data_IF_963657440527
#
_entry.id   IF_963657440527
#
_cell.length_a   1.000
_cell.length_b   1.000
_cell.length_c   1.000
_cell.angle_alpha   90.00
_cell.angle_beta   90.00
_cell.angle_gamma   90.00
#
_symmetry.space_group_name_H-M   'P 1'
#
loop_
_entity.id
_entity.type
_entity.pdbx_description
1 polymer ?
#
# COMPACT_ATOMS: atom_id res chain seq x y z
N UNK A 1 -68.47 -80.04 -10.65
CA UNK A 1 -68.74 -79.05 -11.16
C UNK A 1 -68.17 -77.54 -9.96
N UNK A 2 -67.30 -76.92 -10.39
CA UNK A 2 -66.97 -75.37 -9.77
C UNK A 2 -66.21 -75.70 -8.08
N UNK A 3 -64.93 -75.00 -7.53
CA UNK A 3 -64.27 -74.50 -7.81
C UNK A 3 -64.41 -73.28 -6.87
N UNK A 4 -63.53 -72.86 -5.84
CA UNK A 4 -62.69 -71.82 -5.43
C UNK A 4 -63.79 -70.86 -4.35
N UNK A 5 -63.28 -70.63 -3.34
CA UNK A 5 -61.96 -69.58 -2.87
C UNK A 5 -61.59 -69.67 -1.42
N UNK A 6 -60.54 -69.75 -0.75
CA UNK A 6 -60.12 -69.63 0.47
C UNK A 6 -59.41 -67.80 0.20
N UNK A 7 -59.86 -67.48 1.10
CA UNK A 7 -59.30 -65.75 1.24
C UNK A 7 -58.26 -65.40 2.17
N UNK A 8 -57.56 -65.88 2.13
CA UNK A 8 -56.25 -65.14 3.05
C UNK A 8 -56.31 -63.86 3.51
N UNK A 9 -56.52 -62.98 4.55
CA UNK A 9 -56.46 -61.88 5.08
C UNK A 9 -54.96 -61.45 5.56
N UNK A 10 -54.23 -60.79 4.54
CA UNK A 10 -52.20 -60.23 5.10
C UNK A 10 -52.61 -59.21 6.22
N UNK A 11 -51.95 -59.40 6.96
CA UNK A 11 -51.44 -58.04 8.20
C UNK A 11 -50.95 -56.54 7.07
N UNK A 12 -51.63 -55.61 7.43
CA UNK A 12 -51.40 -54.89 7.26
C UNK A 12 -50.14 -53.77 7.83
N UNK A 13 -48.87 -53.91 7.68
CA UNK A 13 -47.95 -53.25 8.08
C UNK A 13 -47.71 -52.11 7.92
N UNK A 14 -47.70 -51.15 9.44
CA UNK A 14 -47.85 -49.64 9.61
C UNK A 14 -46.29 -49.46 8.82
N UNK A 15 -46.51 -48.82 7.58
CA UNK A 15 -45.43 -47.97 7.24
C UNK A 15 -44.52 -47.48 8.06
N UNK A 16 -43.73 -47.24 8.83
CA UNK A 16 -42.81 -46.11 9.59
C UNK A 16 -41.78 -45.16 8.98
N UNK A 17 -42.49 -44.08 9.50
CA UNK A 17 -41.58 -42.49 9.38
C UNK A 17 -40.44 -43.25 9.18
N UNK A 18 -39.84 -43.36 7.64
CA UNK A 18 -37.97 -43.02 7.61
C UNK A 18 -37.99 -41.86 7.76
N UNK A 19 -36.45 -41.88 8.68
CA UNK A 19 -36.22 -40.83 9.10
C UNK A 19 -35.22 -40.28 7.79
N UNK A 20 -35.75 -39.09 7.12
CA UNK A 20 -35.08 -38.40 6.43
C UNK A 20 -33.56 -38.32 6.95
N UNK A 21 -32.84 -38.56 6.58
CA UNK A 21 -31.39 -38.73 6.71
C UNK A 21 -30.92 -36.76 6.65
N UNK A 22 -31.05 -36.36 7.70
CA UNK A 22 -30.82 -34.83 7.92
C UNK A 22 -29.16 -34.54 6.77
N UNK A 23 -28.25 -35.30 6.57
CA UNK A 23 -26.64 -35.97 5.97
C UNK A 23 -26.24 -35.10 4.64
N UNK A 24 -27.45 -34.74 4.54
CA UNK A 24 -27.39 -34.33 2.75
C UNK A 24 -28.09 -32.69 2.11
N UNK A 25 -28.02 -31.87 3.49
CA UNK A 25 -28.35 -30.80 2.67
C UNK A 25 -27.13 -30.72 1.90
N UNK A 26 -26.77 -30.32 0.62
CA UNK A 26 -25.63 -29.58 0.19
C UNK A 26 -25.36 -27.82 0.22
N UNK A 27 -24.17 -27.65 1.14
CA UNK A 27 -24.57 -26.33 1.49
C UNK A 27 -23.80 -25.35 0.42
N UNK A 28 -24.88 -24.42 0.26
CA UNK A 28 -24.62 -23.67 -1.39
C UNK A 28 -23.86 -22.42 -1.00
N UNK A 29 -22.14 -23.00 -1.15
CA UNK A 29 -21.45 -21.93 -0.62
C UNK A 29 -21.43 -20.35 -2.16
N UNK A 30 -21.95 -20.91 -2.67
CA UNK A 30 -21.79 -19.50 -4.27
C UNK A 30 -22.11 -18.61 -3.62
N UNK A 31 -22.05 -17.36 -4.58
CA UNK A 31 -22.67 -15.95 -4.13
C UNK A 31 -20.99 -15.47 -3.50
N UNK A 32 -21.48 -13.87 -3.45
CA UNK A 32 -21.05 -12.91 -2.85
C UNK A 32 -21.14 -12.49 -1.56
N UNK A 33 -19.98 -12.25 -0.78
CA UNK A 33 -19.53 -12.22 0.12
C UNK A 33 -18.90 -10.69 0.47
N UNK A 34 -19.04 -9.80 1.47
CA UNK A 34 -18.32 -8.50 1.38
C UNK A 34 -16.94 -9.18 3.14
N UNK A 35 -15.95 -8.91 2.23
CA UNK A 35 -14.99 -9.59 2.96
C UNK A 35 -13.90 -8.65 3.36
N UNK A 36 -13.23 -8.92 4.70
CA UNK A 36 -12.11 -8.21 5.15
C UNK A 36 -10.68 -9.25 5.24
N UNK A 37 -9.96 -8.92 4.80
CA UNK A 37 -8.53 -9.61 5.03
C UNK A 37 -7.55 -8.99 5.59
N UNK A 38 -6.80 -9.36 6.05
CA UNK A 38 -5.23 -8.99 6.75
C UNK A 38 -4.19 -9.45 6.29
N UNK A 39 -2.97 -8.73 5.99
CA UNK A 39 -1.89 -9.38 5.53
C UNK A 39 -0.84 -8.87 6.25
N UNK A 40 -0.29 -10.00 7.34
CA UNK A 40 1.12 -9.46 8.27
C UNK A 40 2.61 -9.96 6.49
N UNK A 41 3.06 -8.29 6.83
CA UNK A 41 4.16 -7.74 5.88
C UNK A 41 5.42 -7.56 6.41
N UNK A 42 5.18 -8.06 8.04
CA UNK A 42 6.44 -7.86 8.36
C UNK A 42 7.83 -8.62 7.74
N UNK A 43 7.64 -9.21 6.78
CA UNK A 43 8.78 -9.98 6.18
C UNK A 43 10.19 -9.04 5.43
N UNK A 44 8.77 -7.82 5.24
CA UNK A 44 9.43 -6.63 4.23
C UNK A 44 9.66 -5.32 4.83
N UNK A 45 9.54 -5.39 6.32
CA UNK A 45 10.10 -4.22 6.96
C UNK A 45 11.22 -3.37 7.07
N UNK A 46 11.37 -2.56 7.12
CA UNK A 46 12.94 -1.34 6.43
C UNK A 46 12.77 -1.48 5.35
N UNK A 47 12.13 -1.71 4.48
CA UNK A 47 12.02 -1.53 2.82
C UNK A 47 12.01 0.23 2.77
N UNK A 48 10.98 0.78 3.65
CA UNK A 48 10.55 2.03 3.30
C UNK A 48 11.45 2.98 4.02
N UNK A 49 12.52 1.80 5.20
CA UNK A 49 13.45 2.95 5.94
C UNK A 49 14.85 3.14 4.98
N UNK A 50 15.44 1.74 3.98
CA UNK A 50 15.81 1.89 2.76
C UNK A 50 15.78 3.36 1.94
N UNK A 51 14.31 3.32 1.43
CA UNK A 51 14.42 4.21 1.11
C UNK A 51 14.07 5.66 1.12
N UNK A 52 14.05 5.58 2.23
CA UNK A 52 14.20 7.27 3.02
C UNK A 52 15.83 7.76 3.27
N UNK A 53 16.98 6.80 3.36
CA UNK A 53 18.32 6.88 3.05
C UNK A 53 18.40 7.42 1.76
N UNK A 54 17.38 7.30 0.72
CA UNK A 54 17.93 8.31 -0.49
C UNK A 54 17.59 8.91 -0.54
N UNK A 55 16.73 9.87 -0.01
CA UNK A 55 16.03 11.44 0.12
C UNK A 55 17.26 12.62 1.19
N UNK A 56 17.25 13.22 0.50
CA UNK A 56 18.06 14.75 0.35
C UNK A 56 17.59 15.28 0.60
N UNK A 57 18.00 16.12 1.37
CA UNK A 57 17.19 17.54 1.76
C UNK A 57 17.86 18.46 0.96
N UNK A 58 16.73 19.23 0.47
CA UNK A 58 16.72 20.41 -0.34
C UNK A 58 17.84 20.74 -0.41
N UNK A 59 18.25 21.57 1.09
CA UNK A 59 19.11 22.61 1.41
C UNK A 59 20.85 22.05 1.08
N UNK A 60 20.88 20.64 1.46
CA UNK A 60 21.94 20.00 1.11
C UNK A 60 22.06 19.78 -0.45
N UNK A 61 21.16 19.60 -1.17
CA UNK A 61 21.31 18.90 -2.38
C UNK A 61 21.60 20.13 -3.17
N UNK A 62 20.64 21.75 -3.05
CA UNK A 62 21.02 22.85 -3.91
C UNK A 62 22.23 23.24 -3.82
N UNK A 63 22.69 23.37 -2.18
CA UNK A 63 23.83 24.12 -1.73
C UNK A 63 24.93 23.00 -2.54
N UNK A 64 25.19 21.85 -2.64
CA UNK A 64 25.76 20.88 -3.55
C UNK A 64 25.85 21.42 -4.65
N UNK A 65 24.39 21.82 -5.79
CA UNK A 65 24.51 22.06 -7.25
C UNK A 65 25.17 23.13 -7.54
N UNK A 66 24.82 24.48 -6.65
CA UNK A 66 25.71 25.44 -6.59
C UNK A 66 27.00 25.26 -6.45
N UNK A 67 27.70 24.89 -5.86
CA UNK A 67 28.83 24.46 -5.53
C UNK A 67 29.88 24.08 -6.74
N UNK A 68 28.56 22.65 -7.34
CA UNK A 68 28.92 22.11 -8.32
C UNK A 68 29.17 22.92 -10.18
N UNK A 69 28.79 23.96 -9.61
CA UNK A 69 28.52 24.82 -11.06
C UNK A 69 29.57 25.66 -10.69
N UNK A 70 29.78 26.26 -9.57
CA UNK A 70 31.02 26.76 -9.22
C UNK A 70 32.32 26.21 -9.95
N UNK A 71 32.39 24.97 -9.26
CA UNK A 71 33.53 23.93 -9.61
C UNK A 71 33.63 23.65 -11.22
N UNK A 72 32.58 23.62 -12.19
CA UNK A 72 32.49 23.56 -13.16
C UNK A 72 33.06 24.92 -13.93
N UNK A 73 32.82 25.79 -13.48
CA UNK A 73 32.87 27.24 -13.95
C UNK A 73 34.47 27.88 -13.65
N UNK A 74 34.98 27.45 -12.35
CA UNK A 74 36.34 28.09 -12.14
C UNK A 74 36.84 27.12 -11.55
N UNK A 75 36.78 25.86 -11.57
CA UNK A 75 37.68 24.77 -10.93
C UNK A 75 37.51 24.57 -9.64
N UNK A 76 37.94 23.20 -9.42
CA UNK A 76 38.00 22.48 -7.73
C UNK A 76 38.10 23.62 -6.62
N UNK A 77 39.41 24.27 -7.02
CA UNK A 77 40.27 25.16 -5.67
C UNK A 77 39.50 26.22 -5.87
N UNK A 78 38.79 26.99 -6.47
CA UNK A 78 37.73 28.20 -6.25
C UNK A 78 36.94 27.16 -5.70
N UNK A 79 36.32 26.63 -5.83
CA UNK A 79 34.93 26.11 -5.50
C UNK A 79 34.91 25.74 -3.92
N UNK A 80 36.04 25.09 -3.69
CA UNK A 80 36.28 24.72 -2.42
C UNK A 80 36.89 26.13 -1.77
N UNK A 81 37.19 26.80 -2.04
CA UNK A 81 37.23 28.61 -1.15
C UNK A 81 35.69 29.09 -1.05
N UNK A 82 34.67 29.10 -2.46
CA UNK A 82 33.93 29.20 -2.23
C UNK A 82 32.68 28.62 -1.16
N UNK A 83 32.73 27.90 -0.92
CA UNK A 83 32.35 26.57 -0.40
C UNK A 83 32.47 26.91 1.07
N UNK A 84 34.16 27.13 1.46
CA UNK A 84 34.40 27.62 3.03
C UNK A 84 33.95 28.57 3.24
N UNK A 85 33.48 29.72 2.12
CA UNK A 85 33.10 31.08 2.39
C UNK A 85 31.35 31.21 2.20
N UNK A 86 30.94 30.62 1.93
CA UNK A 86 29.51 30.67 1.38
C UNK A 86 28.46 29.61 1.60
N UNK A 87 29.56 28.28 1.60
CA UNK A 87 28.17 26.90 1.75
C UNK A 87 27.75 27.06 3.00
N UNK A 88 27.99 27.68 3.93
CA UNK A 88 27.36 27.49 5.37
C UNK A 88 25.74 28.08 5.28
N UNK A 89 26.24 29.43 4.65
CA UNK A 89 25.48 30.94 4.47
C UNK A 89 24.43 30.45 3.33
N UNK A 90 24.61 29.72 2.45
CA UNK A 90 23.61 29.26 1.12
C UNK A 90 23.08 28.01 2.25
N UNK A 91 23.24 27.46 2.85
CA UNK A 91 22.77 25.71 2.97
C UNK A 91 21.99 26.63 4.11
N UNK A 92 21.46 27.29 4.95
CA UNK A 92 21.14 28.19 5.99
C UNK A 92 20.09 28.65 5.26
N UNK A 93 20.11 29.67 4.54
CA UNK A 93 19.23 30.39 4.16
C UNK A 93 18.57 29.60 3.00
N UNK A 94 18.60 28.85 2.18
CA UNK A 94 17.71 27.74 2.02
C UNK A 94 17.02 26.66 3.02
N UNK A 95 17.89 26.59 3.89
CA UNK A 95 17.01 25.82 5.14
C UNK A 95 15.58 26.78 5.94
N UNK A 96 16.24 28.12 5.73
CA UNK A 96 15.23 29.26 6.43
C UNK A 96 14.00 29.60 5.67
N UNK A 97 14.34 29.27 4.35
CA UNK A 97 13.37 29.65 3.65
C UNK A 97 12.42 28.18 3.01
N UNK A 98 12.81 27.21 2.81
CA UNK A 98 11.88 25.88 2.62
C UNK A 98 11.29 26.07 3.83
N UNK A 99 12.04 25.88 5.38
CA UNK A 99 11.55 25.02 6.66
C UNK A 99 10.02 26.23 6.94
N UNK A 100 10.06 27.71 6.46
CA UNK A 100 9.08 28.63 6.58
C UNK A 100 7.73 28.48 5.23
N UNK A 101 8.37 27.34 4.63
CA UNK A 101 7.03 27.38 3.70
C UNK A 101 6.79 25.63 3.60
N UNK A 102 7.45 24.76 3.76
CA UNK A 102 7.26 23.28 3.89
C UNK A 102 8.36 23.38 4.78
N UNK A 103 7.48 23.12 5.98
CA UNK A 103 8.53 22.26 7.29
C UNK A 103 8.61 20.33 7.13
N UNK A 104 7.74 19.86 6.59
CA UNK A 104 7.58 18.53 6.35
C UNK A 104 8.68 17.99 5.17
N UNK A 105 8.98 18.93 4.29
CA UNK A 105 10.51 18.11 3.87
C UNK A 105 11.39 17.61 3.94
N UNK A 106 11.27 18.13 5.59
CA UNK A 106 12.76 17.34 6.04
C UNK A 106 11.92 16.52 6.88
N UNK A 107 11.17 16.06 7.07
CA UNK A 107 10.52 14.86 7.46
C UNK A 107 10.46 14.01 6.98
N UNK A 108 10.58 13.57 5.58
CA UNK A 108 10.55 12.86 4.57
C UNK A 108 10.71 11.25 5.30
N UNK A 109 12.10 11.11 5.50
CA UNK A 109 12.43 10.18 6.36
C UNK A 109 11.77 9.92 7.42
N UNK A 110 11.33 10.43 8.08
CA UNK A 110 10.89 9.83 9.34
C UNK A 110 9.56 10.04 9.10
N UNK A 111 9.00 10.21 8.25
CA UNK A 111 7.64 9.61 7.88
C UNK A 111 7.19 8.40 7.22
N UNK A 112 8.57 7.95 6.47
CA UNK A 112 8.91 6.61 5.66
C UNK A 112 9.13 5.44 7.01
N UNK A 113 9.58 6.08 8.10
CA UNK A 113 9.95 5.26 8.99
C UNK A 113 8.70 4.97 9.87
N UNK A 114 7.42 5.83 9.74
CA UNK A 114 6.06 5.01 10.10
C UNK A 114 5.54 4.57 8.98
N UNK A 115 5.20 5.25 8.15
CA UNK A 115 4.72 4.50 6.77
C UNK A 115 5.28 3.18 6.94
N UNK A 116 6.65 2.33 7.01
CA UNK A 116 7.08 1.44 7.41
C UNK A 116 6.49 0.57 8.16
N UNK A 117 6.28 1.20 9.46
CA UNK A 117 5.81 0.67 10.65
C UNK A 117 4.33 0.18 10.55
N UNK A 118 3.73 1.10 9.94
CA UNK A 118 2.01 1.14 9.36
C UNK A 118 1.90 -0.31 8.21
N UNK A 119 2.38 -0.54 7.32
CA UNK A 119 2.37 -1.10 6.66
C UNK A 119 2.93 -2.81 6.80
N UNK A 120 3.51 -2.78 8.14
CA UNK A 120 3.83 -4.42 8.55
C UNK A 120 2.66 -5.27 8.56
N UNK A 121 0.96 -4.61 8.66
CA UNK A 121 -0.31 -5.16 9.08
C UNK A 121 -0.42 -4.21 7.42
N UNK A 122 -1.92 -5.03 6.35
CA UNK A 122 -2.07 -4.38 5.61
C UNK A 122 -3.42 -4.96 5.55
N UNK A 123 -4.70 -4.11 6.24
CA UNK A 123 -6.20 -4.45 6.11
C UNK A 123 -6.94 -4.24 4.87
N UNK A 124 -7.25 -5.31 4.41
CA UNK A 124 -7.78 -4.99 2.88
C UNK A 124 -9.50 -5.34 3.35
N UNK A 125 -9.89 -4.44 2.74
CA UNK A 125 -12.17 -4.43 2.55
C UNK A 125 -11.79 -4.91 1.01
N UNK A 126 -12.71 -5.86 1.17
CA UNK A 126 -12.87 -6.56 -0.78
C UNK A 126 -14.35 -7.27 -0.61
N UNK A 127 -14.59 -7.14 -1.98
CA UNK A 127 -15.68 -8.34 -2.09
C UNK A 127 -15.49 -9.29 -2.44
N UNK A 128 -15.84 -10.60 -2.28
CA UNK A 128 -15.44 -11.67 -2.67
C UNK A 128 -16.52 -12.30 -3.30
N UNK A 129 -16.42 -12.97 -4.69
CA UNK A 129 -17.04 -13.38 -5.21
C UNK A 129 -16.60 -15.29 -5.59
N UNK A 130 -17.67 -15.77 -4.78
CA UNK A 130 -17.56 -17.56 -4.88
C UNK A 130 -18.92 -17.83 -6.02
N UNK A 131 -17.58 -19.09 -6.58
CA UNK A 131 -18.35 -19.92 -7.87
C UNK A 131 -17.65 -21.25 -8.04
N UNK A 132 -19.35 -22.11 -8.13
CA UNK A 132 -18.70 -23.48 -7.95
C UNK A 132 -18.29 -23.50 -9.68
N UNK A 133 -17.29 -24.96 -9.82
CA UNK A 133 -16.36 -25.05 -10.80
C UNK A 133 -16.30 -26.67 -11.11
N UNK A 134 -17.46 -27.33 -9.88
CA UNK A 134 -17.81 -28.68 -10.46
C UNK A 134 -16.97 -29.44 -9.15
N UNK A 135 -15.73 -29.77 -9.33
CA UNK A 135 -14.79 -30.16 -8.25
C UNK A 135 -14.20 -29.35 -7.25
N UNK A 136 -14.04 -27.66 -7.60
CA UNK A 136 -13.30 -26.75 -7.13
C UNK A 136 -14.44 -25.81 -7.04
N UNK A 137 -14.00 -24.62 -6.10
CA UNK A 137 -14.97 -23.57 -6.27
C UNK A 137 -13.43 -22.65 -6.57
N UNK A 138 -13.99 -21.53 -7.40
CA UNK A 138 -13.18 -20.16 -7.53
C UNK A 138 -13.90 -18.78 -7.04
N UNK A 139 -12.74 -18.11 -6.12
CA UNK A 139 -13.56 -17.11 -5.00
C UNK A 139 -12.67 -16.17 -6.12
N UNK A 140 -13.17 -15.31 -6.26
CA UNK A 140 -12.50 -13.38 -6.97
C UNK A 140 -12.85 -12.60 -5.94
N UNK A 141 -11.63 -12.08 -5.19
CA UNK A 141 -11.77 -10.96 -4.25
C UNK A 141 -11.19 -9.42 -5.27
N UNK A 142 -12.50 -8.69 -5.26
CA UNK A 142 -11.68 -7.44 -5.37
C UNK A 142 -11.97 -6.11 -4.34
N UNK A 143 -10.67 -5.33 -4.34
CA UNK A 143 -10.29 -4.52 -3.08
C UNK A 143 -11.38 -3.58 -3.38
N UNK A 144 -11.87 -2.92 -2.07
CA UNK A 144 -12.94 -1.97 -1.70
C UNK A 144 -12.12 -0.90 -1.33
N UNK A 145 -11.02 -0.87 -0.59
CA UNK A 145 -10.33 -0.02 0.46
C UNK A 145 -8.90 -0.96 0.97
N UNK A 146 -8.74 0.02 1.84
CA UNK A 146 -7.53 -0.56 2.91
C UNK A 146 -7.75 0.17 3.87
N UNK A 147 -7.47 0.06 5.08
CA UNK A 147 -7.12 0.55 5.89
C UNK A 147 -5.79 0.87 6.92
N UNK A 148 -5.37 1.54 7.46
CA UNK A 148 -3.97 1.24 8.12
C UNK A 148 -3.86 1.58 9.38
N UNK A 149 -3.75 1.07 10.41
CA UNK A 149 -3.79 2.09 11.58
C UNK A 149 -2.21 2.82 11.82
N UNK A 150 -2.31 3.91 12.63
CA UNK A 150 -1.18 4.71 13.03
C UNK A 150 0.00 4.13 13.68
N UNK A 151 -0.86 3.05 14.67
CA UNK A 151 -0.02 2.29 15.67
C UNK A 151 -0.49 0.57 15.99
N UNK A 152 0.65 -0.09 14.93
CA UNK A 152 -0.21 -1.81 14.98
C UNK A 152 -0.63 -2.24 15.84
N UNK A 153 -0.32 -2.27 17.33
CA UNK A 153 0.01 -2.73 18.23
C UNK A 153 -1.64 -2.25 18.89
N UNK A 154 -2.50 -1.15 18.11
CA UNK A 154 -3.54 -0.98 18.52
C UNK A 154 -4.97 -1.84 17.82
N UNK A 155 -4.73 -2.30 16.89
CA UNK A 155 -5.72 -3.75 16.50
C UNK A 155 -5.75 -4.62 17.13
N UNK A 156 -4.35 -4.97 18.06
CA UNK A 156 -4.86 -6.38 19.39
C UNK A 156 -5.62 -6.01 19.89
N UNK A 157 -5.78 -4.59 20.37
CA UNK A 157 -7.00 -4.15 21.49
C UNK A 157 -8.61 -3.92 20.53
N UNK A 158 -8.47 -4.53 19.47
CA UNK A 158 -10.33 -4.32 18.84
C UNK A 158 -10.50 -2.66 18.26
N UNK A 159 -9.08 -2.11 18.03
CA UNK A 159 -9.45 -1.10 17.28
C UNK A 159 -9.59 0.26 17.95
N UNK A 160 -10.29 0.13 19.25
CA UNK A 160 -11.03 1.44 19.84
C UNK A 160 -10.35 1.92 20.15
N UNK A 161 -10.94 3.19 19.48
CA UNK A 161 -10.17 4.95 20.41
C UNK A 161 -8.64 4.95 18.93
N UNK A 162 -8.08 4.10 17.99
CA UNK A 162 -6.87 4.46 17.69
C UNK A 162 -7.50 5.36 16.04
N UNK A 163 -6.35 5.86 15.63
CA UNK A 163 -6.28 6.63 14.76
C UNK A 163 -6.21 5.32 13.77
N UNK A 164 -6.71 5.46 12.34
CA UNK A 164 -6.90 4.85 11.24
C UNK A 164 -6.61 5.64 10.17
N UNK A 165 -5.99 5.42 8.97
CA UNK A 165 -5.95 5.66 7.34
C UNK A 165 -6.85 4.64 6.66
N UNK A 166 -7.91 5.26 6.50
CA UNK A 166 -8.79 4.72 5.02
C UNK A 166 -8.62 5.01 4.01
N UNK A 167 -8.19 4.34 3.40
CA UNK A 167 -8.24 4.40 1.70
C UNK A 167 -9.11 3.46 0.64
N UNK A 168 -10.22 4.36 -0.06
CA UNK A 168 -10.79 3.94 -1.19
C UNK A 168 -10.29 3.38 -2.49
N UNK A 169 -10.74 2.72 -2.91
CA UNK A 169 -10.05 2.25 -4.18
C UNK A 169 -10.23 2.97 -5.29
N UNK A 170 -11.08 3.77 -5.41
CA UNK A 170 -11.30 5.08 -6.32
C UNK A 170 -9.58 6.16 -5.78
N UNK A 171 -9.57 6.61 -4.80
CA UNK A 171 -8.62 7.29 -3.87
C UNK A 171 -6.99 6.53 -4.50
N UNK A 172 -7.14 5.12 -4.24
CA UNK A 172 -5.88 4.73 -4.66
C UNK A 172 -5.72 4.47 -6.29
N UNK A 173 -6.42 4.76 -6.97
CA UNK A 173 -6.49 4.45 -8.58
C UNK A 173 -5.97 6.28 -8.83
N UNK A 174 -6.33 6.96 -8.22
CA UNK A 174 -6.91 8.53 -8.78
C UNK A 174 -5.74 9.15 -8.68
N UNK A 175 -4.97 8.35 -7.75
CA UNK A 175 -3.31 9.09 -7.68
C UNK A 175 -2.72 9.58 -8.79
N UNK A 176 -1.15 10.32 -7.93
CA UNK A 176 -0.22 10.49 -9.26
C UNK A 176 0.37 9.47 -9.40
N UNK A 177 0.16 8.41 -8.87
CA UNK A 177 0.92 6.89 -8.69
C UNK A 177 0.44 6.35 -8.39
N UNK A 178 -0.71 5.26 -9.43
CA UNK A 178 -1.86 4.76 -9.21
C UNK A 178 -1.50 3.50 -8.52
N UNK A 179 -1.82 3.01 -7.25
CA UNK A 179 -1.96 1.49 -7.01
C UNK A 179 -2.58 0.69 -7.76
N UNK A 180 -1.79 -0.06 -9.07
CA UNK A 180 -2.64 -0.93 -9.85
C UNK A 180 -2.76 -2.17 -8.83
N UNK A 181 -3.89 -2.12 -8.87
CA UNK A 181 -4.65 -3.51 -7.99
C UNK A 181 -5.26 -4.34 -8.51
N UNK A 182 -4.66 -5.58 -8.83
CA UNK A 182 -4.89 -6.94 -9.55
C UNK A 182 -6.34 -7.40 -9.91
N UNK A 183 -6.80 -7.37 -8.44
CA UNK A 183 -7.36 -8.43 -7.66
C UNK A 183 -6.99 -9.69 -7.58
N UNK A 184 -7.50 -10.64 -6.56
CA UNK A 184 -7.01 -11.56 -6.02
C UNK A 184 -7.95 -12.73 -6.54
N UNK A 185 -7.22 -14.03 -7.18
CA UNK A 185 -7.87 -15.16 -7.67
C UNK A 185 -7.66 -16.48 -6.51
N UNK A 186 -8.07 -16.96 -5.63
CA UNK A 186 -8.34 -18.36 -5.17
C UNK A 186 -9.11 -19.55 -6.07
N UNK A 187 -8.23 -20.41 -5.70
CA UNK A 187 -9.15 -22.34 -5.80
C UNK A 187 -9.13 -22.59 -4.92
N UNK A 188 -10.24 -23.01 -4.26
CA UNK A 188 -10.68 -23.71 -2.85
C UNK A 188 -11.28 -24.78 -3.35
N UNK A 189 -11.30 -25.88 -2.33
CA UNK A 189 -12.01 -26.94 -2.25
C UNK A 189 -12.92 -27.05 -0.64
N UNK A 190 -14.31 -27.29 -1.41
CA UNK A 190 -15.12 -26.81 -0.03
C UNK A 190 -15.21 -28.58 0.27
N UNK A 191 -15.33 -29.38 1.55
CA UNK A 191 -15.40 -30.18 2.79
C UNK A 191 -16.36 -29.79 3.77
N UNK A 192 -17.43 -30.47 4.06
CA UNK A 192 -18.54 -29.78 4.75
C UNK A 192 -18.53 -28.23 5.86
N UNK A 193 -17.94 -27.87 6.52
CA UNK A 193 -18.14 -27.28 6.92
C UNK A 193 -16.75 -26.19 6.95
N UNK A 194 -15.81 -27.17 5.91
CA UNK A 194 -14.75 -26.63 5.68
C UNK A 194 -14.36 -25.96 4.33
N UNK A 195 -13.65 -24.53 3.50
CA UNK A 195 -12.82 -24.28 2.82
C UNK A 195 -11.70 -24.53 2.60
N UNK A 196 -10.87 -25.26 1.92
CA UNK A 196 -9.57 -25.63 1.64
C UNK A 196 -9.03 -24.79 0.43
N UNK A 197 -8.06 -23.80 0.79
CA UNK A 197 -7.43 -23.10 -0.34
C UNK A 197 -6.74 -23.22 -0.70
N UNK A 198 -6.19 -23.96 -1.79
CA UNK A 198 -5.55 -24.87 -2.53
C UNK A 198 -4.33 -23.77 -2.73
N UNK A 199 -4.64 -22.49 -3.88
CA UNK A 199 -3.96 -21.79 -4.09
C UNK A 199 -4.74 -20.16 -4.36
N UNK A 200 -4.17 -19.27 -4.32
CA UNK A 200 -4.30 -17.94 -4.13
C UNK A 200 -3.09 -16.98 -4.76
N UNK A 201 -3.21 -15.99 -5.89
CA UNK A 201 -2.72 -14.79 -5.68
C UNK A 201 -2.63 -13.56 -6.14
N UNK A 202 -1.91 -12.66 -5.50
CA UNK A 202 -2.16 -11.59 -5.45
C UNK A 202 -0.86 -10.67 -5.94
N UNK A 203 -1.66 -9.63 -6.11
CA UNK A 203 -0.39 -9.27 -7.18
C UNK A 203 -1.14 -7.46 -7.17
N UNK A 204 0.27 -6.31 -6.24
CA UNK A 204 -0.17 -4.97 -6.45
C UNK A 204 1.02 -4.14 -5.99
N UNK A 205 1.34 -3.25 -6.50
CA UNK A 205 1.94 -2.17 -6.40
C UNK A 205 2.45 -1.85 -4.27
N UNK A 206 2.94 -2.60 -3.72
CA UNK A 206 3.62 -2.06 -2.57
C UNK A 206 4.38 -0.83 -2.28
N UNK A 207 5.09 -0.89 -2.93
CA UNK A 207 5.94 0.61 -2.82
C UNK A 207 4.94 1.95 -3.37
N UNK A 208 3.94 1.70 -4.28
CA UNK A 208 3.25 3.09 -4.72
C UNK A 208 2.27 3.07 -3.40
N UNK A 209 1.85 1.64 -2.93
CA UNK A 209 0.73 2.50 -1.80
C UNK A 209 1.85 2.91 -0.55
N UNK A 210 3.08 3.00 -0.20
CA UNK A 210 4.00 3.11 0.81
C UNK A 210 3.78 4.87 0.31
N UNK A 211 4.16 5.30 -1.16
CA UNK A 211 4.39 6.62 -1.33
C UNK A 211 2.63 7.23 -1.10
N UNK A 212 1.39 6.66 -1.52
CA UNK A 212 0.20 7.43 -1.04
C UNK A 212 0.05 7.97 0.31
N UNK A 213 0.34 6.64 1.52
CA UNK A 213 0.47 6.85 3.21
C UNK A 213 1.24 7.82 3.22
N UNK A 214 2.76 8.33 2.54
CA UNK A 214 3.41 8.96 3.11
C UNK A 214 3.17 10.60 2.62
N UNK A 215 2.25 10.03 1.87
CA UNK A 215 1.81 11.74 0.77
C UNK A 215 0.53 12.07 1.99
N UNK A 216 -0.42 11.11 2.52
CA UNK A 216 -1.19 11.39 3.29
C UNK A 216 -0.74 11.70 4.43
N UNK A 217 -0.05 10.96 5.40
CA UNK A 217 0.66 11.48 6.24
C UNK A 217 1.23 12.90 6.07
N UNK A 218 2.71 12.93 5.88
CA UNK A 218 2.59 14.56 5.68
C UNK A 218 1.85 15.74 4.87
N UNK A 219 0.83 15.32 3.97
CA UNK A 219 -0.08 16.60 3.71
C UNK A 219 -1.20 16.09 2.82
N UNK A 220 -2.18 16.21 4.53
CA UNK A 220 -3.36 15.20 4.55
C UNK A 220 -4.65 16.39 3.70
N UNK A 221 -4.16 17.45 3.47
CA UNK A 221 -4.83 18.71 2.43
C UNK A 221 -4.93 17.98 1.47
N UNK A 222 -3.13 17.99 0.60
CA UNK A 222 -3.16 17.92 -0.57
C UNK A 222 -3.43 16.45 -0.99
N UNK A 223 -2.99 15.46 -0.45
CA UNK A 223 -3.70 14.12 -0.24
C UNK A 223 -5.32 13.79 -1.08
N UNK A 224 -6.76 14.83 -0.59
CA UNK A 224 -7.62 14.77 -0.99
C UNK A 224 -7.44 15.42 -1.84
N UNK A 225 -6.21 16.33 -2.82
CA UNK A 225 -6.50 16.96 -4.31
C UNK A 225 -6.15 16.01 -5.40
N UNK A 226 -5.36 15.26 -4.99
CA UNK A 226 -5.11 13.73 -6.09
C UNK A 226 -3.87 14.96 -6.40
N UNK A 227 -3.08 15.36 -5.98
CA UNK A 227 -1.83 16.16 -5.74
C UNK A 227 -0.81 15.30 -5.52
N UNK A 228 0.15 14.52 -6.49
CA UNK A 228 1.08 13.72 -5.73
C UNK A 228 2.54 14.27 -5.22
N UNK A 229 3.31 13.69 -4.83
CA UNK A 229 4.02 13.80 -3.93
C UNK A 229 5.20 14.74 -4.65
N UNK A 230 5.70 14.45 -6.22
CA UNK A 230 6.18 15.82 -6.86
C UNK A 230 6.06 16.89 -7.06
N UNK A 231 4.80 17.26 -7.27
CA UNK A 231 4.10 18.45 -7.81
C UNK A 231 4.00 19.22 -6.22
N UNK A 232 3.84 18.44 -5.00
CA UNK A 232 3.51 19.11 -3.95
C UNK A 232 5.11 19.41 -3.31
N UNK A 233 6.38 18.93 -3.81
CA UNK A 233 8.07 19.33 -3.23
C UNK A 233 8.02 20.65 -4.36
N UNK A 234 7.82 20.49 -5.42
CA UNK A 234 8.07 21.54 -6.50
C UNK A 234 7.71 22.76 -6.08
N UNK A 235 6.34 22.55 -6.30
CA UNK A 235 5.40 23.90 -5.33
C UNK A 235 5.91 24.31 -4.46
N UNK A 236 6.75 23.51 -3.29
CA UNK A 236 6.76 23.48 -1.71
C UNK A 236 8.31 24.42 -2.14
N UNK A 237 9.38 24.02 -2.78
CA UNK A 237 10.34 24.59 -2.67
C UNK A 237 10.58 26.03 -3.24
N UNK A 238 9.95 25.64 -4.98
CA UNK A 238 9.65 27.44 -5.04
C UNK A 238 10.98 28.35 -5.69
N UNK A 239 11.70 27.41 -6.17
CA UNK A 239 12.99 27.91 -6.53
C UNK A 239 13.74 28.81 -7.43
N UNK A 240 12.62 29.59 -7.67
CA UNK A 240 12.21 31.30 -7.97
C UNK A 240 12.10 32.11 -6.55
N UNK A 241 11.52 32.22 -6.18
CA UNK A 241 11.67 32.78 -5.05
C UNK A 241 12.53 32.57 -3.98
N UNK A 242 12.93 31.34 -4.08
CA UNK A 242 14.23 30.96 -3.17
C UNK A 242 15.59 31.93 -3.77
N UNK A 243 15.75 31.65 -4.95
CA UNK A 243 17.05 32.10 -5.82
C UNK A 243 16.97 33.61 -5.66
N UNK A 244 15.54 34.39 -5.66
CA UNK A 244 15.51 35.55 -5.61
C UNK A 244 15.86 36.48 -4.17
N UNK A 245 16.03 35.37 -3.17
CA UNK A 245 16.25 35.31 -1.69
C UNK A 245 17.59 35.49 -1.60
N UNK A 246 18.74 34.47 -2.26
CA UNK A 246 20.09 34.10 -2.26
C UNK A 246 20.72 34.95 -3.14
N UNK A 247 20.12 35.78 -4.27
CA UNK A 247 21.05 36.28 -5.02
C UNK A 247 20.38 37.60 -5.19
N UNK A 248 20.38 38.52 -4.34
CA UNK A 248 19.63 39.82 -4.23
C UNK A 248 19.90 40.60 -4.85
N UNK A 249 20.91 40.93 -5.63
CA UNK A 249 21.83 42.02 -6.28
C UNK A 249 21.88 40.68 -8.02
N UNK A 250 21.25 39.87 -8.23
CA UNK A 250 21.45 39.08 -9.62
C UNK A 250 21.97 38.02 -9.52
N UNK A 251 23.20 37.56 -8.65
CA UNK A 251 24.13 37.44 -8.59
C UNK A 251 24.58 36.67 -7.40
N UNK A 252 24.72 35.64 -6.76
CA UNK A 252 24.84 34.87 -5.51
C UNK A 252 26.75 34.38 -5.57
N UNK A 253 27.74 34.97 -5.18
CA UNK A 253 29.17 35.05 -5.21
C UNK A 253 29.68 36.06 -4.37
N UNK A 254 31.03 36.00 -4.09
CA UNK A 254 32.38 36.50 -3.16
C UNK A 254 33.31 37.07 -4.27
N UNK A 255 34.39 37.71 -3.71
CA UNK A 255 35.04 38.26 -4.08
C UNK A 255 36.59 37.42 -3.72
N UNK A 256 37.02 36.54 -4.85
CA UNK A 256 38.22 35.66 -3.98
C UNK A 256 39.40 35.72 -4.89
N UNK A 257 40.40 36.44 -4.07
CA UNK A 257 41.62 37.58 -5.03
C UNK A 257 41.99 38.18 -6.40
N UNK A 258 40.79 39.19 -5.63
CA UNK A 258 40.16 40.04 -6.76
C UNK A 258 39.78 39.99 -8.17
N UNK A 259 39.03 38.48 -7.86
CA UNK A 259 38.39 38.17 -8.98
C UNK A 259 36.61 37.59 -8.51
N UNK A 260 35.59 38.18 -9.01
CA UNK A 260 34.21 38.07 -8.69
C UNK A 260 34.26 36.44 -8.85
N UNK A 261 33.24 35.65 -7.98
CA UNK A 261 33.04 34.02 -8.16
C UNK A 261 31.66 33.92 -7.71
N UNK A 262 31.25 33.57 -8.99
CA UNK A 262 29.59 33.35 -8.11
C UNK A 262 28.73 33.08 -9.04
N UNK A 263 27.71 32.59 -9.28
CA UNK A 263 26.37 32.25 -10.10
C UNK A 263 25.61 33.35 -10.49
N UNK A 264 25.08 33.26 -11.63
CA UNK A 264 23.88 34.08 -11.84
C UNK A 264 22.41 33.72 -10.81
N UNK A 265 21.52 34.68 -11.09
CA UNK A 265 20.13 34.43 -10.52
C UNK A 265 19.61 33.54 -11.30
N UNK A 266 19.74 33.34 -12.69
CA UNK A 266 18.84 32.16 -13.35
C UNK A 266 20.18 30.89 -13.72
N UNK A 267 20.99 30.80 -13.08
CA UNK A 267 21.66 29.76 -12.79
C UNK A 267 21.42 29.01 -11.71
N UNK A 268 21.03 29.66 -10.53
CA UNK A 268 20.82 29.32 -8.93
C UNK A 268 19.36 28.89 -9.38
N UNK A 269 18.44 29.54 -10.28
CA UNK A 269 17.01 29.30 -10.44
C UNK A 269 17.00 27.40 -11.31
N UNK A 270 18.01 27.60 -12.36
CA UNK A 270 18.12 26.21 -13.06
C UNK A 270 18.86 25.04 -12.41
N UNK A 271 19.80 25.47 -11.15
CA UNK A 271 20.68 24.19 -10.57
C UNK A 271 19.08 23.94 -9.42
N UNK A 272 18.62 24.78 -8.54
CA UNK A 272 17.58 24.34 -7.75
C UNK A 272 16.47 23.57 -8.99
N UNK A 273 16.08 23.94 -9.70
CA UNK A 273 15.01 23.13 -10.45
C UNK A 273 15.39 21.70 -10.93
N UNK A 274 16.60 22.07 -11.57
CA UNK A 274 17.33 20.77 -12.05
C UNK A 274 17.29 19.89 -10.68
N UNK A 275 17.93 20.47 -9.94
CA UNK A 275 18.12 19.58 -8.67
C UNK A 275 17.11 18.82 -8.01
N UNK A 276 16.16 19.92 -7.65
CA UNK A 276 15.00 19.46 -6.81
C UNK A 276 13.91 18.15 -8.09
N UNK A 277 14.08 18.70 -9.09
CA UNK A 277 13.59 17.77 -10.24
C UNK A 277 13.85 16.58 -10.31
N UNK A 278 15.49 16.52 -10.44
CA UNK A 278 15.78 14.91 -10.67
C UNK A 278 15.96 14.48 -9.16
N UNK A 279 16.00 14.86 -8.15
CA UNK A 279 16.06 14.21 -6.94
C UNK A 279 14.64 13.43 -6.66
N UNK A 280 13.21 14.39 -7.17
CA UNK A 280 12.02 13.75 -6.77
C UNK A 280 11.50 12.72 -7.62
N UNK A 281 11.97 12.91 -8.87
CA UNK A 281 11.80 11.71 -9.91
C UNK A 281 12.62 10.49 -9.49
N UNK A 282 13.55 11.00 -9.68
CA UNK A 282 15.15 9.47 -8.83
C UNK A 282 14.68 8.89 -7.76
N UNK A 283 13.68 9.62 -6.54
CA UNK A 283 13.44 9.16 -5.17
C UNK A 283 11.45 8.43 -5.57
N UNK A 284 11.12 8.92 -6.06
CA UNK A 284 9.45 8.26 -6.73
C UNK A 284 9.69 7.23 -7.26
N UNK A 285 10.73 7.13 -8.57
CA UNK A 285 11.23 5.75 -8.72
C UNK A 285 11.66 4.35 -8.01
N UNK A 286 12.00 4.94 -6.79
CA UNK A 286 12.44 3.79 -6.13
C UNK A 286 11.10 3.18 -5.07
N UNK A 287 9.85 3.47 -5.37
CA UNK A 287 8.61 3.30 -4.98
C UNK A 287 7.94 2.29 -5.94
N UNK A 288 8.24 2.02 -7.08
CA UNK A 288 8.36 1.04 -7.91
C UNK A 288 8.36 -0.21 -7.60
N UNK A 289 7.66 -0.68 -6.63
CA UNK A 289 7.98 -1.81 -6.12
C UNK A 289 6.57 -3.50 -5.69
N UNK A 290 6.64 -3.99 -7.23
CA UNK A 290 5.66 -4.65 -7.30
C UNK A 290 6.15 -5.76 -6.56
N UNK A 291 4.71 -6.21 -6.21
CA UNK A 291 4.82 -7.73 -5.40
C UNK A 291 3.66 -8.62 -5.73
N UNK A 292 3.87 -9.57 -5.66
CA UNK A 292 3.11 -10.95 -5.99
C UNK A 292 3.08 -11.91 -4.95
N UNK A 293 2.04 -12.09 -4.27
CA UNK A 293 2.04 -13.48 -2.96
C UNK A 293 1.20 -14.34 -3.85
N UNK A 294 1.99 -15.40 -3.15
CA UNK A 294 1.18 -16.91 -3.31
C UNK A 294 0.64 -17.37 -1.91
N UNK A 295 -0.69 -17.68 -1.98
CA UNK A 295 -1.60 -17.65 -1.00
C UNK A 295 -1.51 -19.26 -0.72
N UNK A 296 -2.01 -19.82 0.13
CA UNK A 296 -2.53 -21.35 0.74
C UNK A 296 -3.09 -21.13 2.09
N UNK A 297 -4.05 -21.65 2.19
CA UNK A 297 -5.19 -21.93 3.86
C UNK A 297 -6.36 -22.67 4.00
N UNK A 298 -6.94 -22.18 5.02
CA UNK A 298 -8.00 -22.70 5.09
C UNK A 298 -9.16 -21.55 6.08
N UNK A 299 -10.61 -22.00 5.83
CA UNK A 299 -11.88 -21.21 6.57
C UNK A 299 -12.68 -22.23 6.50
N UNK A 300 -13.97 -21.77 7.48
CA UNK A 300 -14.63 -22.37 8.13
C UNK A 300 -16.16 -22.01 7.63
N UNK A 301 -16.85 -22.47 7.02
CA UNK A 301 -17.91 -22.26 6.57
C UNK A 301 -19.45 -22.47 7.60
N UNK A 302 -20.20 -21.39 8.00
CA UNK A 302 -21.38 -20.80 8.66
C UNK A 302 -22.31 -20.80 8.07
N UNK A 303 -23.71 -21.57 8.11
CA UNK A 303 -25.05 -21.58 7.47
C UNK A 303 -25.53 -20.94 9.40
N UNK A 304 -26.06 -20.17 9.25
CA UNK A 304 -26.48 -19.60 10.56
C UNK A 304 -27.80 -19.95 11.37
N UNK A 305 -28.78 -19.76 9.80
CA UNK A 305 -29.59 -19.73 10.07
C UNK A 305 -30.84 -21.34 9.23
N UNK A 306 -29.83 -22.01 9.20
CA UNK A 306 -30.08 -23.65 8.78
C UNK A 306 -30.69 -23.56 7.34
N UNK A 307 -30.63 -22.62 6.73
CA UNK A 307 -31.26 -22.62 5.07
C UNK A 307 -30.51 -23.56 3.98
N UNK A 308 -29.50 -23.52 4.44
CA UNK A 308 -28.63 -24.71 3.73
C UNK A 308 -27.89 -23.85 2.58
N UNK A 309 -28.02 -22.84 2.91
CA UNK A 309 -26.72 -21.34 2.16
C UNK A 309 -25.62 -21.12 3.52
N UNK A 310 -24.42 -20.75 2.68
CA UNK A 310 -23.39 -20.37 3.65
C UNK A 310 -24.03 -19.03 3.88
N UNK A 311 -24.06 -18.43 5.28
CA UNK A 311 -24.13 -17.16 5.67
C UNK A 311 -22.62 -16.35 6.06
N UNK A 312 -21.63 -16.95 6.04
CA UNK A 312 -20.17 -16.59 6.90
C UNK A 312 -19.31 -17.66 6.58
N UNK A 313 -17.80 -16.73 6.31
CA UNK A 313 -16.56 -17.77 5.97
C UNK A 313 -15.55 -16.82 6.91
N UNK A 314 -15.40 -17.85 8.18
CA UNK A 314 -14.73 -17.25 9.57
C UNK A 314 -13.67 -18.44 9.75
N UNK A 315 -12.74 -17.69 10.11
CA UNK A 315 -11.54 -18.60 10.98
C UNK A 315 -10.34 -18.36 9.26
N UNK A 316 -10.72 -17.70 8.48
CA UNK A 316 -10.02 -18.11 7.55
C UNK A 316 -8.44 -17.90 7.82
N UNK A 317 -7.59 -18.42 7.61
CA UNK A 317 -6.28 -18.27 8.05
C UNK A 317 -5.39 -18.87 6.50
N UNK A 318 -4.67 -17.51 6.08
CA UNK A 318 -3.67 -17.55 4.93
C UNK A 318 -2.36 -17.75 5.05
N UNK A 319 -1.57 -18.45 4.48
CA UNK A 319 -0.17 -18.13 4.63
C UNK A 319 0.55 -18.75 3.08
N UNK A 320 1.94 -18.18 3.24
CA UNK A 320 2.37 -18.22 1.92
C UNK A 320 3.85 -17.65 1.48
N UNK A 321 4.01 -17.67 0.34
CA UNK A 321 5.18 -16.92 -0.17
C UNK A 321 4.83 -15.46 -0.80
N UNK A 322 5.87 -14.64 -0.60
CA UNK A 322 5.91 -13.25 -1.07
C UNK A 322 6.82 -12.81 -2.01
N UNK A 323 7.09 -12.52 -3.41
CA UNK A 323 8.06 -11.98 -4.02
C UNK A 323 7.68 -10.69 -4.10
N UNK A 324 9.15 -9.58 -3.40
CA UNK A 324 9.05 -8.07 -4.03
C UNK A 324 10.11 -8.11 -5.54
N UNK A 325 9.94 -7.46 -6.13
CA UNK A 325 10.69 -7.04 -7.21
C UNK A 325 11.08 -5.37 -6.71
N UNK A 326 13.04 -5.16 -6.23
CA UNK A 326 12.99 -4.00 -6.46
C UNK A 326 15.04 -3.96 -6.95
N UNK A 327 14.90 -2.54 -8.11
CA UNK A 327 15.62 -2.52 -8.35
C UNK A 327 16.59 -3.84 -9.44
N UNK A 328 15.56 -4.73 -9.64
CA UNK A 328 16.33 -6.04 -10.18
C UNK A 328 16.26 -7.04 -9.40
N UNK A 329 16.21 -7.08 -8.72
CA UNK A 329 16.95 -7.74 -7.35
C UNK A 329 15.46 -8.64 -6.98
N UNK A 330 15.02 -9.56 -6.87
CA UNK A 330 14.01 -10.32 -5.96
C UNK A 330 13.93 -10.58 -4.59
N UNK A 331 13.64 -10.38 -3.62
CA UNK A 331 13.67 -10.66 -2.18
C UNK A 331 12.35 -11.52 -2.41
N UNK A 332 12.37 -12.60 -1.43
CA UNK A 332 11.21 -13.34 -1.10
C UNK A 332 11.23 -13.43 0.27
N UNK A 333 9.90 -13.29 0.85
CA UNK A 333 9.41 -13.49 2.34
C UNK A 333 8.12 -14.18 2.63
N UNK A 334 8.06 -14.72 3.86
CA UNK A 334 7.01 -14.83 4.28
C UNK A 334 5.68 -14.03 4.67
N UNK A 335 4.22 -14.65 4.42
CA UNK A 335 3.49 -13.99 4.39
C UNK A 335 2.47 -14.87 5.26
N UNK A 336 1.52 -14.50 5.85
CA UNK A 336 0.94 -14.66 6.70
C UNK A 336 -0.60 -13.57 6.34
N UNK A 337 -1.86 -13.91 6.41
CA UNK A 337 -3.15 -13.38 6.60
C UNK A 337 -4.15 -14.07 7.47
N UNK A 338 -5.45 -13.54 7.72
CA UNK A 338 -6.57 -13.94 7.99
C UNK A 338 -7.42 -13.52 6.90
N UNK A 339 -8.86 -13.81 7.04
CA UNK A 339 -9.95 -12.99 6.71
C UNK A 339 -11.17 -13.79 7.22
N UNK A 340 -12.40 -12.79 7.24
CA UNK A 340 -14.09 -12.74 7.15
C UNK A 340 -14.36 -12.47 6.10
N UNK A 341 -15.69 -13.21 5.93
CA UNK A 341 -16.43 -12.82 4.78
C UNK A 341 -17.93 -13.16 5.67
N UNK A 342 -19.11 -12.27 4.67
CA UNK A 342 -20.36 -12.11 5.38
C UNK A 342 -21.04 -12.31 3.99
N UNK A 343 -21.83 -12.98 4.02
CA UNK A 343 -22.72 -13.41 2.40
C UNK A 343 -23.78 -11.88 2.16
N UNK A 344 -23.62 -11.35 0.82
CA UNK A 344 -23.85 -9.99 0.72
C UNK A 344 -25.75 -9.81 0.44
N UNK A 345 -26.35 -9.39 1.47
CA UNK A 345 -27.89 -9.33 1.53
C UNK A 345 -28.57 -10.40 2.97
N UNK A 346 -27.52 -10.93 3.47
CA UNK A 346 -27.40 -11.73 4.94
C UNK A 346 -26.84 -10.95 5.77
N UNK A 347 -27.46 -9.55 6.73
CA UNK A 347 -26.92 -8.86 7.56
C UNK A 347 -27.56 -9.48 8.96
N UNK A 348 -26.81 -9.59 9.70
CA UNK A 348 -26.78 -10.10 11.25
C UNK A 348 -27.99 -9.31 11.97
#
# INVERSE_FOLDING_TARGET
MKSYAIILVAAAGLIGCQPMNASTIQQEVEGPYDTESRYDMSSFSGIFGQIAGQWVTPDALITNRIVGQVETQYGSSVASTFRSILGQSIQTEINSYVSGRAPWIYQVSSGLNKVDAQMKTLDVQTTMLVVDQGENYKATQTWNGISLFDDPSCRDSGGIGCSQTSLDTASLLDSEYPVEIISSDYVAQVDRDQMNIESGSLDFNYGRLGLVMLTNQLLPAQASEGVGFREVVLGAVNCRGMAGRLADKGMLGVDIAGVDVGVSLNDVIGNCEDGVLGQVNGFVDLFEVPVGMSLTGQARLHDVDFDGQIDQINEGNLGGTMALQKLGVSEEGLVSGQFIGFRVGDIP
#
